data_IF_568933556708
#
_entry.id   IF_568933556708
#
_cell.length_a   1.000
_cell.length_b   1.000
_cell.length_c   1.000
_cell.angle_alpha   90.00
_cell.angle_beta   90.00
_cell.angle_gamma   90.00
#
_symmetry.space_group_name_H-M   'P 1'
#
loop_
_entity.id
_entity.type
_entity.pdbx_description
1 polymer ?
#
# COMPACT_ATOMS: atom_id res chain seq x y z
N UNK A 1 -12.13 33.22 6.36
CA UNK A 1 -11.99 32.55 7.61
C UNK A 1 -11.35 31.37 8.11
N UNK A 2 -11.56 29.95 6.95
CA UNK A 2 -11.38 28.81 6.83
C UNK A 2 -9.35 28.73 7.21
N UNK A 3 -8.65 29.36 6.37
CA UNK A 3 -7.13 29.61 6.77
C UNK A 3 -6.45 29.49 7.62
N UNK A 4 -6.68 30.53 8.46
CA UNK A 4 -6.21 30.28 9.81
C UNK A 4 -6.49 29.37 10.84
N UNK A 5 -7.87 28.66 10.88
CA UNK A 5 -8.43 27.39 11.38
C UNK A 5 -7.20 26.17 11.23
N UNK A 6 -7.55 26.04 9.50
CA UNK A 6 -6.35 24.87 9.14
C UNK A 6 -4.50 25.19 9.67
N UNK A 7 -4.38 26.64 9.49
CA UNK A 7 -3.16 26.24 9.79
C UNK A 7 -2.66 26.34 11.52
N UNK A 8 -4.08 26.70 12.51
CA UNK A 8 -3.52 26.35 13.54
C UNK A 8 -4.11 24.73 14.38
N UNK A 9 -4.89 23.85 13.32
CA UNK A 9 -4.94 22.90 13.54
C UNK A 9 -3.81 22.12 13.26
N UNK A 10 -3.20 22.37 11.51
CA UNK A 10 -1.59 21.69 11.72
C UNK A 10 -0.75 22.06 12.43
N UNK A 11 -0.46 23.22 13.28
CA UNK A 11 0.46 23.22 14.08
C UNK A 11 0.03 22.71 15.57
N UNK A 12 -1.22 22.07 15.49
CA UNK A 12 -1.74 21.45 17.08
C UNK A 12 -1.08 20.26 16.82
N UNK A 13 -1.68 19.53 15.57
CA UNK A 13 -1.58 18.25 15.10
C UNK A 13 0.07 18.06 15.17
N UNK A 14 1.15 18.95 14.91
CA UNK A 14 2.20 18.88 14.84
C UNK A 14 3.20 18.78 15.94
N UNK A 15 2.65 19.90 17.04
CA UNK A 15 3.52 19.92 18.13
C UNK A 15 3.08 18.73 18.98
N UNK A 16 2.14 18.38 18.76
CA UNK A 16 1.28 17.43 19.42
C UNK A 16 2.02 15.88 19.24
N UNK A 17 2.34 15.85 17.56
CA UNK A 17 3.09 15.27 17.07
C UNK A 17 4.22 14.77 17.90
N UNK A 18 4.91 16.02 17.93
CA UNK A 18 6.68 15.90 18.10
C UNK A 18 6.91 15.85 19.98
N UNK A 19 5.00 16.06 20.45
CA UNK A 19 5.38 15.37 21.90
C UNK A 19 5.50 14.12 22.11
N UNK A 20 4.55 13.73 21.64
CA UNK A 20 4.08 11.65 21.49
C UNK A 20 5.64 11.50 20.82
N UNK A 21 5.94 11.85 19.88
CA UNK A 21 7.19 11.15 19.20
C UNK A 21 8.38 11.26 20.21
N UNK A 22 8.44 12.35 20.88
CA UNK A 22 10.03 12.66 22.54
C UNK A 22 9.40 11.82 23.33
N UNK A 23 7.86 11.00 23.77
CA UNK A 23 8.21 10.36 24.82
C UNK A 23 7.90 9.01 24.09
N UNK A 24 7.56 8.36 23.23
CA UNK A 24 7.09 7.16 22.84
C UNK A 24 8.38 6.25 22.20
N UNK A 25 9.47 7.32 21.41
CA UNK A 25 10.40 7.11 20.39
C UNK A 25 12.03 6.71 21.24
N UNK A 26 11.61 7.84 22.09
CA UNK A 26 13.51 7.46 22.95
C UNK A 26 14.67 7.93 21.93
N UNK A 27 14.58 7.69 20.71
CA UNK A 27 15.77 7.61 19.73
C UNK A 27 15.79 7.11 18.57
N UNK A 28 17.10 7.68 17.42
CA UNK A 28 16.69 7.47 15.91
C UNK A 28 16.52 5.79 15.55
N UNK A 29 17.20 4.82 16.42
CA UNK A 29 16.83 3.68 15.89
C UNK A 29 15.93 3.12 16.46
N UNK A 30 15.07 3.57 17.66
CA UNK A 30 13.54 3.50 17.70
C UNK A 30 12.58 4.48 17.09
N UNK A 31 12.80 5.01 16.31
CA UNK A 31 12.18 5.81 14.98
C UNK A 31 12.04 4.58 13.96
N UNK A 32 13.25 4.38 13.23
CA UNK A 32 13.78 3.70 12.57
C UNK A 32 13.15 1.84 12.31
N UNK A 33 13.83 1.30 13.43
CA UNK A 33 13.77 0.29 13.83
C UNK A 33 12.31 -0.30 14.64
N UNK A 34 11.90 -0.10 14.69
CA UNK A 34 10.48 -0.69 15.66
C UNK A 34 9.07 0.07 14.50
N UNK A 35 8.18 -1.00 15.03
CA UNK A 35 6.67 -1.30 14.14
C UNK A 35 5.72 -0.38 14.28
N UNK A 36 5.77 1.01 15.90
CA UNK A 36 5.67 1.99 16.45
C UNK A 36 6.45 3.11 15.50
N UNK A 37 7.36 3.31 15.30
CA UNK A 37 8.65 4.22 14.54
C UNK A 37 8.10 4.67 13.16
N UNK A 38 8.26 3.82 12.59
CA UNK A 38 7.86 3.47 10.79
C UNK A 38 6.49 3.70 10.94
N UNK A 39 5.45 3.32 11.49
CA UNK A 39 4.00 3.63 11.52
C UNK A 39 4.24 5.35 11.79
N UNK A 40 4.64 5.67 12.67
CA UNK A 40 4.76 7.42 12.76
C UNK A 40 5.28 7.87 11.12
N UNK A 41 6.85 7.49 10.82
CA UNK A 41 7.41 7.79 9.92
C UNK A 41 6.26 7.68 8.84
N UNK A 42 5.47 6.45 8.20
CA UNK A 42 4.32 6.43 6.82
C UNK A 42 3.43 7.64 7.59
N UNK A 43 3.09 7.74 8.54
CA UNK A 43 2.02 8.94 9.17
C UNK A 43 2.95 9.99 8.61
N UNK A 44 3.85 10.56 9.28
CA UNK A 44 4.78 11.53 8.35
C UNK A 44 4.61 12.25 7.31
N UNK A 45 4.93 10.59 5.98
CA UNK A 45 5.05 10.88 4.66
C UNK A 45 3.76 11.25 4.12
N UNK A 46 2.54 10.17 4.66
CA UNK A 46 1.18 10.35 4.11
C UNK A 46 0.45 11.90 4.19
N UNK A 47 1.21 12.64 5.65
CA UNK A 47 1.36 14.13 5.82
C UNK A 47 1.92 14.80 5.05
N UNK A 48 3.15 14.66 4.35
CA UNK A 48 3.87 15.22 3.44
C UNK A 48 2.91 15.69 2.69
N UNK A 49 2.20 14.35 1.99
CA UNK A 49 1.50 14.22 0.76
C UNK A 49 0.35 15.04 0.96
N UNK A 50 -0.45 15.02 1.56
CA UNK A 50 -1.48 16.09 1.93
C UNK A 50 -1.57 17.56 2.40
N UNK A 51 -0.30 17.75 2.91
CA UNK A 51 0.04 19.14 2.62
C UNK A 51 0.23 19.59 1.08
N UNK A 52 1.02 18.65 0.79
CA UNK A 52 1.56 19.53 -0.78
C UNK A 52 0.69 19.48 -1.56
N UNK A 53 -0.58 18.29 -1.35
CA UNK A 53 -2.04 18.81 -2.40
C UNK A 53 -3.05 19.91 -1.49
N UNK A 54 -2.58 20.25 -0.13
CA UNK A 54 -3.21 21.54 0.34
C UNK A 54 -2.76 22.51 -0.14
N UNK A 55 -0.88 22.78 -0.17
CA UNK A 55 -0.29 23.94 -0.52
C UNK A 55 -0.64 23.90 -2.18
N UNK A 56 -1.13 22.93 -2.70
CA UNK A 56 -1.48 22.84 -4.21
C UNK A 56 -2.79 23.95 -4.71
N UNK A 57 -3.50 23.79 -3.50
CA UNK A 57 -4.62 24.45 -3.16
C UNK A 57 -4.49 25.44 -2.96
N UNK A 58 -3.74 25.82 -1.88
CA UNK A 58 -4.21 27.48 -1.33
C UNK A 58 -3.56 28.14 -2.99
N UNK A 59 -2.43 27.77 -3.07
CA UNK A 59 -1.11 28.63 -4.44
C UNK A 59 -2.74 28.46 -5.27
N UNK A 60 -3.54 27.70 -5.55
CA UNK A 60 -4.42 27.85 -6.75
C UNK A 60 -5.54 28.58 -6.47
N UNK A 61 -6.07 28.79 -5.34
CA UNK A 61 -6.98 30.20 -4.73
C UNK A 61 -6.25 31.27 -4.54
N UNK A 62 -5.18 31.20 -4.45
CA UNK A 62 -4.29 33.14 -3.93
C UNK A 62 -4.31 33.27 -5.22
N UNK A 63 -3.72 32.80 -6.81
CA UNK A 63 -3.77 32.63 -7.99
C UNK A 63 -4.95 33.28 -8.76
N UNK A 64 -5.72 32.60 -8.21
CA UNK A 64 -7.45 33.22 -8.49
C UNK A 64 -7.29 34.50 -8.59
N UNK A 65 -7.40 34.52 -6.63
CA UNK A 65 -7.59 36.43 -5.91
C UNK A 65 -6.64 37.58 -6.67
N UNK A 66 -5.81 36.81 -8.02
CA UNK A 66 -5.04 37.88 -8.63
C UNK A 66 -5.44 37.75 -9.55
N UNK A 67 -5.96 36.78 -10.64
CA UNK A 67 -6.70 36.71 -11.93
C UNK A 67 -7.16 36.71 -12.34
N UNK A 68 -8.52 36.64 -11.18
CA UNK A 68 -10.16 36.14 -11.11
C UNK A 68 -11.04 35.26 -11.91
N UNK A 69 -9.95 34.11 -12.75
CA UNK A 69 -10.39 32.86 -13.15
C UNK A 69 -11.20 31.94 -12.41
N UNK A 70 -13.02 31.86 -12.05
CA UNK A 70 -13.60 30.94 -11.57
C UNK A 70 -13.24 29.46 -11.34
N UNK A 71 -13.19 29.36 -13.17
CA UNK A 71 -13.12 28.10 -13.59
C UNK A 71 -12.07 27.39 -13.06
N UNK A 72 -11.10 27.45 -12.92
CA UNK A 72 -9.31 26.85 -12.88
C UNK A 72 -9.83 26.58 -11.33
N UNK A 73 -10.73 27.28 -10.14
CA UNK A 73 -10.54 26.66 -8.91
C UNK A 73 -11.64 26.22 -8.63
N UNK A 74 -12.95 26.40 -9.39
CA UNK A 74 -13.97 25.28 -9.28
C UNK A 74 -13.85 23.42 -9.91
N UNK A 75 -12.76 23.50 -10.73
CA UNK A 75 -12.26 22.58 -11.02
C UNK A 75 -11.00 22.31 -10.57
N UNK A 76 -10.25 22.60 -10.14
CA UNK A 76 -9.10 22.01 -9.40
C UNK A 76 -9.17 21.43 -8.04
N UNK A 77 -9.72 22.44 -6.89
CA UNK A 77 -10.03 22.47 -5.64
C UNK A 77 -10.47 21.50 -5.04
N UNK A 78 -11.86 20.76 -5.31
CA UNK A 78 -12.31 20.05 -5.07
C UNK A 78 -11.68 18.15 -5.21
N UNK A 79 -10.59 18.31 -6.49
CA UNK A 79 -10.60 16.85 -7.04
C UNK A 79 -9.00 17.05 -5.59
N UNK A 80 -8.26 17.85 -5.61
CA UNK A 80 -7.02 17.83 -4.60
C UNK A 80 -8.08 18.04 -3.29
N UNK A 81 -8.59 18.55 -2.50
CA UNK A 81 -9.19 18.55 -1.66
C UNK A 81 -9.92 17.10 -1.07
N UNK A 82 -9.93 16.23 -2.02
CA UNK A 82 -11.14 15.44 -1.94
C UNK A 82 -9.66 14.03 -1.98
N UNK A 83 -9.08 14.24 -2.86
CA UNK A 83 -7.51 13.38 -2.73
C UNK A 83 -6.62 13.40 -1.29
N UNK A 84 -6.85 15.25 -0.66
CA UNK A 84 -6.41 14.77 0.61
C UNK A 84 -7.21 14.79 1.58
N UNK A 85 -8.42 14.65 1.67
CA UNK A 85 -9.37 13.84 2.70
C UNK A 85 -9.02 12.03 2.65
N UNK A 86 -9.21 11.89 1.45
CA UNK A 86 -8.65 10.39 1.23
C UNK A 86 -7.37 10.33 2.07
N UNK A 87 -6.04 10.74 1.60
CA UNK A 87 -4.75 10.38 2.42
C UNK A 87 -5.15 10.83 4.18
N UNK A 88 -5.70 12.07 4.58
CA UNK A 88 -6.16 12.09 5.87
C UNK A 88 -7.47 10.83 7.02
N UNK A 89 -7.99 10.63 6.03
CA UNK A 89 -8.61 9.11 6.40
C UNK A 89 -7.84 8.28 6.62
N UNK A 90 -6.79 7.57 5.97
CA UNK A 90 -5.54 6.65 6.22
C UNK A 90 -4.96 6.78 6.98
N UNK A 91 -4.35 8.52 7.17
CA UNK A 91 -3.80 8.87 8.40
C UNK A 91 -4.60 8.22 9.62
N UNK A 92 -5.58 8.94 10.19
CA UNK A 92 -7.04 8.46 11.10
C UNK A 92 -6.75 7.04 11.19
N UNK A 93 -6.32 6.03 10.24
CA UNK A 93 -6.78 4.32 10.26
C UNK A 93 -5.32 3.95 10.55
N UNK A 94 -4.57 4.54 10.38
CA UNK A 94 -3.08 4.67 10.88
C UNK A 94 -2.98 4.93 12.69
N UNK A 95 -3.23 6.32 12.54
CA UNK A 95 -2.83 6.10 14.07
C UNK A 95 -4.02 5.47 15.02
N UNK A 96 -5.51 4.96 14.44
CA UNK A 96 -5.74 3.64 15.03
C UNK A 96 -5.15 2.90 15.23
N UNK A 97 -4.53 2.22 14.10
CA UNK A 97 -3.54 0.78 14.28
C UNK A 97 -2.12 1.08 14.99
N UNK A 98 -1.73 2.51 15.08
CA UNK A 98 -0.56 2.55 15.97
C UNK A 98 -0.73 2.49 17.83
N UNK A 99 -2.08 2.96 18.21
CA UNK A 99 -2.62 1.98 19.54
C UNK A 99 -2.15 0.93 20.35
N UNK A 100 -2.12 0.01 18.97
CA UNK A 100 -1.91 -1.49 18.75
C UNK A 100 -0.53 -1.97 19.12
N UNK A 101 0.38 -1.00 18.75
CA UNK A 101 1.74 -1.15 18.88
C UNK A 101 2.26 -0.60 20.08
N UNK A 102 3.39 -1.39 20.86
CA UNK A 102 3.99 -0.95 21.82
C UNK A 102 5.27 0.29 21.60
N UNK A 103 4.83 1.42 22.16
CA UNK A 103 6.00 2.57 22.05
C UNK A 103 7.53 1.85 21.96
N UNK A 104 8.35 2.47 21.09
CA UNK A 104 9.76 1.83 21.12
C UNK A 104 10.51 1.66 21.99
N UNK A 105 10.45 3.31 22.92
CA UNK A 105 10.54 3.09 24.67
C UNK A 105 10.81 1.87 25.19
N UNK A 106 9.81 1.10 24.80
CA UNK A 106 8.95 -0.16 25.57
C UNK A 106 9.86 -1.86 24.94
N UNK A 107 10.36 -1.07 23.59
CA UNK A 107 10.92 -2.36 23.09
C UNK A 107 12.43 -2.52 22.73
N UNK A 108 13.17 -1.93 23.49
CA UNK A 108 14.68 -1.27 23.32
C UNK A 108 15.60 -2.89 22.71
N UNK A 109 14.92 -3.76 23.66
CA UNK A 109 15.91 -5.41 22.88
C UNK A 109 15.38 -5.63 21.62
N UNK A 110 14.04 -5.31 21.13
CA UNK A 110 14.00 -5.84 19.81
C UNK A 110 13.79 -4.90 18.94
N UNK A 111 14.61 -3.68 19.00
CA UNK A 111 14.60 -2.71 17.73
C UNK A 111 15.80 -3.13 16.52
N UNK A 112 15.30 -3.48 15.63
CA UNK A 112 16.49 -3.40 14.34
C UNK A 112 16.84 -2.05 14.47
N UNK A 113 18.54 -2.73 13.87
CA UNK A 113 19.55 -1.46 13.68
C UNK A 113 19.06 -1.11 12.04
N UNK A 114 19.58 0.53 11.63
CA UNK A 114 18.86 1.19 10.41
C UNK A 114 19.83 0.42 9.32
N UNK A 115 20.55 -0.49 9.38
CA UNK A 115 21.18 -1.56 8.42
C UNK A 115 20.58 -2.65 8.43
N UNK A 116 19.84 -3.30 8.83
CA UNK A 116 18.93 -4.10 9.04
C UNK A 116 17.87 -3.80 8.54
N UNK A 117 17.05 -2.58 8.67
CA UNK A 117 16.25 -2.07 7.58
C UNK A 117 16.56 -1.29 6.69
N UNK A 118 17.16 -1.19 6.33
CA UNK A 118 18.19 -0.87 4.84
C UNK A 118 18.14 -2.30 3.84
N UNK A 119 18.59 -3.33 4.62
CA UNK A 119 19.08 -4.31 3.89
C UNK A 119 17.24 -4.91 3.45
N UNK A 120 16.28 -5.03 4.17
CA UNK A 120 14.78 -5.09 3.88
C UNK A 120 14.69 -4.78 2.11
N UNK A 121 14.76 -3.23 2.11
CA UNK A 121 14.62 -2.94 0.52
C UNK A 121 15.83 -3.04 -0.52
N UNK A 122 17.15 -3.60 0.07
CA UNK A 122 18.13 -4.32 -1.01
C UNK A 122 17.86 -4.71 -1.89
N UNK A 123 18.35 -4.91 -3.48
CA UNK A 123 18.07 -6.24 -4.22
C UNK A 123 18.49 -7.27 -3.55
N UNK A 124 18.06 -8.45 -3.51
CA UNK A 124 18.34 -10.23 -3.56
C UNK A 124 18.04 -10.87 -4.65
N UNK A 125 18.31 -12.10 -4.56
CA UNK A 125 18.44 -13.46 -5.55
C UNK A 125 16.69 -13.32 -5.22
N UNK A 126 15.63 -13.58 -6.55
CA UNK A 126 14.47 -13.44 -5.89
C UNK A 126 14.27 -15.22 -5.50
N UNK A 127 13.39 -15.60 -4.75
CA UNK A 127 12.91 -17.05 -4.60
C UNK A 127 12.13 -17.60 -5.94
N UNK A 128 12.72 -17.93 -6.76
CA UNK A 128 11.21 -18.31 -8.54
C UNK A 128 11.03 -19.62 -7.74
N UNK A 129 11.70 -20.36 -7.19
CA UNK A 129 11.21 -22.05 -6.81
C UNK A 129 10.65 -22.40 -5.65
N UNK A 130 9.08 -22.94 -5.64
CA UNK A 130 8.24 -23.12 -4.27
C UNK A 130 9.20 -23.98 -3.49
N UNK A 131 8.70 -24.38 -1.96
CA UNK A 131 9.15 -24.89 -1.23
C UNK A 131 8.50 -26.47 -1.97
N UNK A 132 9.14 -27.40 -1.47
CA UNK A 132 7.83 -29.14 -1.69
C UNK A 132 7.04 -29.07 -1.23
N UNK A 133 5.73 -28.72 -2.18
CA UNK A 133 4.47 -28.88 -1.47
C UNK A 133 4.38 -29.99 -0.14
N UNK A 134 4.17 -31.16 -0.38
CA UNK A 134 4.31 -32.24 0.66
C UNK A 134 4.60 -32.40 1.52
N UNK A 135 5.87 -31.99 1.75
CA UNK A 135 6.98 -31.30 3.13
C UNK A 135 6.60 -30.53 3.68
N UNK A 136 5.91 -29.53 3.03
CA UNK A 136 5.94 -28.47 3.70
C UNK A 136 4.20 -28.44 4.46
N UNK A 137 3.26 -29.29 3.69
CA UNK A 137 1.94 -29.83 4.13
C UNK A 137 2.01 -30.51 5.17
N UNK A 138 2.99 -31.58 5.24
CA UNK A 138 3.14 -32.26 6.36
C UNK A 138 3.33 -31.95 7.57
N UNK A 139 4.12 -30.45 7.52
CA UNK A 139 4.88 -29.68 8.98
C UNK A 139 4.32 -28.67 8.99
N UNK A 140 3.08 -28.07 8.00
CA UNK A 140 2.59 -26.57 7.58
C UNK A 140 1.81 -26.21 9.06
N UNK A 141 2.03 -25.04 10.09
CA UNK A 141 1.06 -24.93 11.14
C UNK A 141 -0.49 -24.67 10.55
N UNK A 142 -1.15 -24.88 11.14
CA UNK A 142 -3.06 -24.52 11.44
C UNK A 142 -2.89 -23.04 10.68
N UNK A 143 -3.84 -22.26 9.75
CA UNK A 143 -3.76 -21.30 10.16
C UNK A 143 -4.67 -20.57 10.84
N UNK A 144 -5.42 -21.35 11.75
CA UNK A 144 -6.24 -21.01 12.78
C UNK A 144 -5.56 -21.09 14.51
N UNK A 145 -4.63 -21.40 14.38
CA UNK A 145 -2.99 -21.42 14.74
C UNK A 145 -2.30 -19.20 15.26
N UNK A 146 -2.99 -18.93 15.56
CA UNK A 146 -2.74 -17.76 15.58
C UNK A 146 -1.16 -16.99 16.77
N UNK A 147 -0.80 -18.35 17.11
CA UNK A 147 -0.33 -18.04 18.00
C UNK A 147 1.39 -19.06 16.86
N UNK A 148 1.21 -19.43 16.25
CA UNK A 148 2.13 -20.46 15.31
C UNK A 148 3.43 -19.59 15.00
N UNK A 149 4.28 -20.09 14.43
CA UNK A 149 5.18 -18.86 14.09
C UNK A 149 5.69 -20.03 12.42
N UNK A 150 5.80 -19.28 11.91
CA UNK A 150 6.58 -19.89 10.04
C UNK A 150 7.35 -20.37 10.32
N UNK A 151 7.39 -21.81 9.84
CA UNK A 151 8.55 -22.71 9.54
C UNK A 151 9.24 -22.49 8.83
N UNK A 152 10.66 -23.48 8.37
CA UNK A 152 11.42 -22.88 7.41
C UNK A 152 11.29 -23.04 6.28
N UNK A 153 10.34 -24.01 5.66
CA UNK A 153 9.50 -24.74 4.81
C UNK A 153 8.29 -23.25 3.84
N UNK A 154 7.43 -23.10 5.18
CA UNK A 154 6.96 -22.14 5.04
C UNK A 154 7.25 -20.41 4.69
N UNK A 155 8.62 -19.98 5.60
CA UNK A 155 9.13 -18.94 4.64
C UNK A 155 9.67 -18.74 3.50
N UNK A 156 10.14 -19.93 2.89
CA UNK A 156 10.67 -20.51 1.58
C UNK A 156 9.16 -19.95 0.61
N UNK A 157 8.30 -20.33 0.75
CA UNK A 157 6.72 -20.76 0.05
C UNK A 157 6.70 -19.05 0.33
N UNK A 158 6.98 -18.29 1.39
CA UNK A 158 6.26 -16.62 1.14
C UNK A 158 7.13 -16.14 0.76
N UNK A 159 8.68 -15.97 0.77
CA UNK A 159 9.52 -15.57 -0.20
C UNK A 159 9.48 -15.74 -1.74
N UNK A 160 8.49 -16.91 -1.72
CA UNK A 160 8.25 -17.31 -3.60
C UNK A 160 7.35 -16.52 -3.85
N UNK A 161 5.96 -16.34 -2.88
CA UNK A 161 4.65 -16.22 -3.16
C UNK A 161 5.28 -14.80 -3.31
N UNK A 162 5.52 -13.53 -2.37
CA UNK A 162 5.99 -12.42 -2.85
C UNK A 162 6.86 -12.05 -4.12
N UNK A 163 7.64 -12.64 -4.14
CA UNK A 163 8.60 -12.72 -5.08
C UNK A 163 8.10 -12.68 -6.79
N UNK A 164 7.22 -13.64 -6.74
CA UNK A 164 6.20 -14.36 -8.17
C UNK A 164 5.40 -13.24 -8.19
N UNK A 165 5.15 -12.42 -6.88
CA UNK A 165 3.75 -11.65 -6.96
C UNK A 165 4.67 -9.91 -7.44
N UNK A 166 5.70 -9.90 -7.14
CA UNK A 166 6.65 -8.36 -7.82
C UNK A 166 6.84 -8.47 -9.04
N UNK A 167 7.19 -9.89 -9.99
CA UNK A 167 6.94 -10.12 -11.40
C UNK A 167 5.68 -9.29 -11.69
N UNK A 168 4.43 -10.29 -10.97
CA UNK A 168 3.65 -9.84 -11.51
C UNK A 168 3.34 -8.21 -11.69
N UNK A 169 3.25 -7.66 -10.78
CA UNK A 169 3.31 -6.37 -10.42
C UNK A 169 4.07 -5.37 -11.14
N UNK A 170 5.41 -5.96 -11.61
CA UNK A 170 6.27 -5.23 -12.00
C UNK A 170 5.66 -4.59 -14.07
N UNK A 171 5.52 -6.51 -14.14
CA UNK A 171 4.73 -6.62 -15.74
C UNK A 171 3.36 -5.74 -15.78
N UNK A 172 2.37 -5.41 -14.69
CA UNK A 172 1.19 -4.65 -14.76
C UNK A 172 1.88 -3.24 -15.18
N UNK A 173 2.49 -2.80 -13.90
CA UNK A 173 3.11 -1.48 -14.15
C UNK A 173 3.86 -1.30 -15.56
N UNK A 174 4.70 -1.99 -15.73
CA UNK A 174 5.34 -1.50 -17.47
C UNK A 174 4.36 -1.59 -18.47
N UNK A 175 3.19 -2.43 -18.48
CA UNK A 175 2.00 -2.57 -19.48
C UNK A 175 1.17 -1.07 -18.89
N UNK A 176 1.00 -1.00 -18.16
CA UNK A 176 0.25 0.38 -17.90
C UNK A 176 1.13 1.41 -18.63
N UNK A 177 2.48 1.80 -17.84
CA UNK A 177 3.27 3.07 -18.93
C UNK A 177 3.56 2.45 -20.11
N UNK A 178 3.58 1.48 -21.00
CA UNK A 178 3.43 0.83 -22.11
C UNK A 178 1.84 1.61 -23.05
N UNK A 179 1.21 1.51 -22.38
CA UNK A 179 -0.21 2.18 -22.79
C UNK A 179 -0.48 3.64 -23.04
N UNK A 180 0.13 4.42 -21.89
CA UNK A 180 0.06 5.80 -21.66
C UNK A 180 1.14 6.46 -22.76
N UNK A 181 1.73 5.87 -23.36
CA UNK A 181 3.45 6.24 -24.21
C UNK A 181 2.85 5.27 -25.40
N UNK A 182 2.26 4.42 -25.88
CA UNK A 182 2.41 3.95 -27.19
C UNK A 182 0.95 4.11 -27.63
N UNK A 183 0.57 4.14 -28.70
CA UNK A 183 -0.49 4.51 -29.83
C UNK A 183 -1.13 2.72 -30.07
N UNK A 184 -0.50 1.50 -29.65
CA UNK A 184 -0.62 0.53 -29.68
C UNK A 184 -1.53 -0.15 -29.14
N UNK A 185 -3.17 -0.35 -30.24
CA UNK A 185 -4.09 -0.75 -29.22
C UNK A 185 -4.04 -2.05 -28.39
N UNK A 186 -3.06 -2.66 -28.86
CA UNK A 186 -3.07 -4.28 -27.54
C UNK A 186 -3.02 -3.75 -26.43
N UNK A 187 -2.03 -2.68 -26.34
CA UNK A 187 -1.49 -2.69 -25.02
C UNK A 187 -2.77 -2.36 -24.26
N UNK A 188 -3.86 -1.67 -24.36
CA UNK A 188 -5.06 -1.61 -23.54
C UNK A 188 -5.64 -2.88 -22.70
N UNK A 189 -4.80 -3.72 -23.21
CA UNK A 189 -5.16 -5.40 -22.88
C UNK A 189 -4.56 -5.80 -21.54
N UNK A 190 -3.68 -4.97 -20.95
CA UNK A 190 -2.43 -5.53 -20.51
C UNK A 190 -2.99 -5.38 -18.70
N UNK A 191 -4.43 -5.29 -18.36
CA UNK A 191 -4.93 -4.88 -17.21
C UNK A 191 -5.18 -6.74 -17.06
N UNK A 192 -5.58 -7.53 -17.91
CA UNK A 192 -5.93 -9.21 -18.08
C UNK A 192 -5.17 -9.99 -17.14
N UNK A 193 -3.73 -9.07 -17.16
CA UNK A 193 -2.81 -9.90 -16.41
C UNK A 193 -2.80 -10.03 -14.92
N UNK A 194 -3.85 -9.57 -14.42
CA UNK A 194 -4.49 -9.46 -13.01
C UNK A 194 -5.52 -10.53 -12.86
N UNK A 195 -5.69 -11.21 -14.01
CA UNK A 195 -6.47 -12.65 -13.91
C UNK A 195 -5.84 -14.21 -13.55
N UNK A 196 -4.70 -14.01 -14.07
CA UNK A 196 -3.89 -15.65 -13.62
C UNK A 196 -2.98 -14.82 -12.39
N UNK A 197 -2.73 -13.50 -12.23
CA UNK A 197 -2.56 -13.01 -11.20
C UNK A 197 -3.01 -13.08 -9.72
N UNK A 198 -4.52 -12.94 -9.97
CA UNK A 198 -5.26 -13.52 -8.95
C UNK A 198 -5.50 -14.84 -8.89
N UNK A 199 -5.22 -15.89 -9.63
CA UNK A 199 -4.94 -17.28 -9.65
C UNK A 199 -4.38 -17.71 -8.74
N UNK A 200 -3.07 -16.95 -8.81
CA UNK A 200 -1.89 -17.21 -8.63
C UNK A 200 -1.92 -16.98 -6.98
N UNK A 201 -2.32 -15.95 -6.50
CA UNK A 201 -2.85 -15.56 -4.90
C UNK A 201 -3.81 -16.38 -4.34
N UNK A 202 -4.78 -16.93 -5.51
CA UNK A 202 -5.94 -18.22 -4.39
C UNK A 202 -5.24 -19.31 -4.22
N UNK A 203 -4.23 -19.65 -4.89
CA UNK A 203 -3.52 -20.98 -5.36
C UNK A 203 -2.27 -20.77 -4.25
N UNK A 204 -1.50 -20.05 -4.78
CA UNK A 204 0.12 -20.64 -3.69
C UNK A 204 0.06 -19.36 -2.44
N UNK A 205 -0.90 -18.52 -2.24
CA UNK A 205 -0.95 -17.63 -1.20
C UNK A 205 -0.98 -18.31 0.51
N UNK A 206 -1.74 -18.82 0.42
CA UNK A 206 -2.09 -20.38 1.46
C UNK A 206 -1.59 -21.50 1.43
N UNK A 207 -0.89 -22.31 2.11
CA UNK A 207 -0.30 -23.45 1.62
C UNK A 207 -0.92 -24.64 2.33
N UNK A 208 -2.11 -24.34 3.62
CA UNK A 208 -2.91 -25.05 4.12
C UNK A 208 -4.12 -24.89 3.77
N UNK A 209 -4.50 -24.13 3.27
CA UNK A 209 -5.78 -23.30 2.77
C UNK A 209 -6.31 -23.89 1.53
N UNK A 210 -7.09 -24.34 1.27
CA UNK A 210 -8.14 -24.59 -0.51
C UNK A 210 -7.32 -23.36 -0.98
N UNK A 211 -7.27 -24.13 -2.01
CA UNK A 211 -7.29 -25.44 -3.08
C UNK A 211 -6.76 -26.60 -3.03
N UNK A 212 -5.32 -26.18 -2.16
CA UNK A 212 -4.02 -27.28 -2.57
C UNK A 212 -4.24 -27.65 -1.04
N UNK A 213 -4.56 -27.40 -0.22
CA UNK A 213 -3.76 -27.61 1.21
C UNK A 213 -5.27 -28.42 1.70
N UNK A 214 -5.30 -28.69 3.37
CA UNK A 214 -6.23 -29.99 3.92
C UNK A 214 -7.20 -29.27 4.41
N UNK A 215 -6.69 -27.42 5.04
CA UNK A 215 -8.03 -26.66 5.52
C UNK A 215 -9.55 -26.11 4.59
N UNK A 216 -10.31 -26.26 4.83
CA UNK A 216 -10.88 -25.82 4.31
C UNK A 216 -11.47 -24.81 4.06
N UNK A 217 -12.14 -23.87 2.75
CA UNK A 217 -12.62 -22.68 2.30
C UNK A 217 -13.01 -21.84 3.38
N UNK A 218 -14.46 -21.82 3.86
CA UNK A 218 -15.05 -21.37 4.44
C UNK A 218 -14.60 -21.43 6.17
N UNK A 219 -13.94 -22.56 6.69
CA UNK A 219 -13.25 -22.21 7.84
C UNK A 219 -12.15 -21.72 8.29
N UNK A 220 -11.61 -21.17 7.11
CA UNK A 220 -10.24 -20.53 7.37
C UNK A 220 -10.57 -19.30 7.11
N UNK A 221 -11.61 -18.51 6.93
CA UNK A 221 -12.34 -17.23 7.17
C UNK A 221 -12.13 -16.19 8.35
N UNK A 222 -11.88 -17.18 9.42
CA UNK A 222 -12.40 -16.83 10.59
C UNK A 222 -10.28 -16.05 10.81
N UNK A 223 -9.38 -17.02 10.12
CA UNK A 223 -7.64 -16.51 10.41
C UNK A 223 -7.71 -15.19 9.59
N UNK A 224 -7.17 -14.24 10.44
CA UNK A 224 -7.18 -12.90 10.11
C UNK A 224 -5.87 -12.70 8.38
N UNK A 225 -5.08 -13.17 9.03
CA UNK A 225 -4.09 -13.15 7.84
C UNK A 225 -4.58 -13.88 6.35
N UNK A 226 -5.09 -15.36 5.77
CA UNK A 226 -6.02 -15.90 5.46
C UNK A 226 -7.05 -15.32 4.94
N UNK A 227 -7.44 -14.48 5.69
CA UNK A 227 -9.00 -13.56 5.00
C UNK A 227 -8.44 -12.07 4.77
N UNK A 228 -7.32 -11.88 5.06
CA UNK A 228 -6.81 -10.49 4.08
C UNK A 228 -6.02 -10.95 2.86
N UNK A 229 -5.01 -12.07 2.94
CA UNK A 229 -5.38 -12.74 1.63
C UNK A 229 -6.17 -13.02 0.67
N UNK A 230 -7.44 -13.23 0.62
CA UNK A 230 -8.71 -13.60 0.31
C UNK A 230 -9.37 -12.19 -0.26
N UNK A 231 -9.39 -11.17 0.59
CA UNK A 231 -9.38 -9.70 0.12
C UNK A 231 -8.51 -9.64 -0.98
N UNK A 232 -7.64 -9.28 -0.28
CA UNK A 232 -7.20 -9.41 -1.38
C UNK A 232 -7.10 -9.65 -2.85
N UNK A 233 -7.27 -10.93 -2.79
CA UNK A 233 -7.28 -11.68 -4.48
C UNK A 233 -8.61 -11.48 -5.13
N UNK A 234 -9.41 -10.97 -4.00
CA UNK A 234 -10.56 -10.79 -4.87
C UNK A 234 -10.49 -8.91 -5.17
N UNK A 235 -10.04 -7.87 -4.34
CA UNK A 235 -9.28 -6.47 -5.15
C UNK A 235 -8.34 -6.65 -6.39
N UNK A 236 -7.73 -7.61 -6.15
CA UNK A 236 -7.34 -7.99 -7.48
C UNK A 236 -7.91 -8.08 -8.51
N UNK A 237 -8.46 -8.83 -8.75
CA UNK A 237 -9.41 -8.94 -9.93
C UNK A 237 -10.79 -8.10 -10.00
N UNK A 238 -10.93 -7.40 -9.30
CA UNK A 238 -11.43 -6.25 -9.19
C UNK A 238 -11.01 -4.69 -9.76
N UNK A 239 -9.82 -4.82 -9.85
CA UNK A 239 -8.93 -3.87 -10.44
C UNK A 239 -8.34 -4.47 -11.74
N UNK A 240 -8.44 -5.59 -12.10
CA UNK A 240 -7.92 -6.07 -13.55
C UNK A 240 -9.23 -5.70 -14.08
N UNK A 241 -10.71 -6.03 -13.57
CA UNK A 241 -12.18 -5.79 -14.47
C UNK A 241 -11.86 -4.38 -14.08
N UNK A 242 -11.89 -3.51 -12.96
CA UNK A 242 -12.72 -2.05 -13.43
C UNK A 242 -11.46 -1.89 -14.77
N UNK A 243 -9.89 -1.74 -14.54
CA UNK A 243 -8.71 -1.22 -15.13
C UNK A 243 -9.10 -1.46 -16.57
N UNK A 244 -9.41 -3.12 -16.78
CA UNK A 244 -9.74 -3.07 -18.13
C UNK A 244 -10.98 -2.63 -18.35
N UNK A 245 -12.13 -2.22 -17.77
CA UNK A 245 -12.93 -1.68 -18.64
C UNK A 245 -13.03 -0.18 -18.99
N UNK A 246 -12.09 0.21 -17.79
CA UNK A 246 -11.43 1.64 -18.42
C UNK A 246 -10.89 2.12 -19.49
N UNK A 247 -9.93 1.20 -19.90
CA UNK A 247 -8.93 1.15 -20.95
C UNK A 247 -9.22 0.86 -22.03
N UNK A 248 -10.39 -0.22 -22.30
CA UNK A 248 -10.59 -1.35 -23.20
C UNK A 248 -11.62 -0.67 -23.39
N UNK A 249 -12.89 0.59 -23.21
CA UNK A 249 -13.92 0.73 -23.50
C UNK A 249 -14.82 1.95 -23.28
N UNK A 250 -15.97 2.39 -23.21
CA UNK A 250 -16.20 3.61 -22.93
C UNK A 250 -16.67 3.71 -21.75
N UNK A 251 -15.76 2.92 -20.66
CA UNK A 251 -16.30 2.81 -19.41
C UNK A 251 -16.13 4.70 -18.73
N UNK A 252 -15.08 4.85 -19.07
CA UNK A 252 -14.39 6.24 -18.58
C UNK A 252 -15.53 7.00 -18.91
N UNK A 253 -16.05 7.21 -19.38
CA UNK A 253 -17.51 8.38 -19.50
C UNK A 253 -18.59 8.41 -17.97
N UNK A 254 -18.29 7.13 -17.14
CA UNK A 254 -19.32 6.57 -16.44
C UNK A 254 -18.51 6.96 -15.21
N UNK A 255 -19.43 7.02 -14.12
CA UNK A 255 -19.12 7.15 -12.77
C UNK A 255 -18.09 6.23 -11.95
N UNK A 256 -18.21 4.94 -12.73
CA UNK A 256 -17.43 3.87 -12.08
C UNK A 256 -15.87 4.00 -12.23
N UNK A 257 -15.61 5.37 -13.27
CA UNK A 257 -14.01 5.34 -13.10
C UNK A 257 -13.60 5.84 -11.86
N UNK A 258 -14.01 6.16 -10.87
CA UNK A 258 -14.08 6.30 -9.88
C UNK A 258 -13.45 5.61 -8.51
N UNK A 259 -14.23 4.25 -8.94
CA UNK A 259 -13.94 3.15 -8.19
C UNK A 259 -12.74 2.82 -7.80
N UNK A 260 -11.67 2.90 -9.36
CA UNK A 260 -10.29 2.33 -8.72
C UNK A 260 -9.69 3.10 -8.03
N UNK A 261 -9.64 4.49 -7.79
CA UNK A 261 -8.44 5.29 -6.54
C UNK A 261 -9.14 4.85 -5.28
N UNK A 262 -10.84 5.12 -5.11
CA UNK A 262 -10.93 4.29 -4.58
C UNK A 262 -10.84 2.87 -3.81
N UNK A 263 -10.77 2.05 -4.72
CA UNK A 263 -9.72 0.44 -3.99
C UNK A 263 -8.51 0.40 -4.00
N UNK A 264 -7.63 1.71 -4.72
CA UNK A 264 -6.04 1.71 -4.37
C UNK A 264 -6.01 2.22 -2.78
N UNK A 265 -6.73 3.17 -2.42
CA UNK A 265 -7.19 4.01 -1.21
C UNK A 265 -7.34 2.76 0.12
N UNK A 266 -8.22 2.13 -0.20
CA UNK A 266 -8.94 1.10 0.53
C UNK A 266 -7.70 -0.02 0.51
N UNK A 267 -7.32 -0.94 -0.21
CA UNK A 267 -6.34 -1.84 -0.78
C UNK A 267 -5.06 -1.30 0.20
N UNK A 268 -4.54 -0.14 0.09
CA UNK A 268 -3.18 0.47 0.99
C UNK A 268 -3.62 0.84 2.52
N UNK A 269 -5.05 1.40 2.79
CA UNK A 269 -5.38 1.89 4.05
C UNK A 269 -5.15 -0.06 4.91
N UNK A 270 -5.88 -0.88 4.09
CA UNK A 270 -6.10 -2.43 4.87
C UNK A 270 -4.41 -2.70 5.07
N UNK A 271 -3.77 -2.52 4.04
CA UNK A 271 -1.99 -2.94 4.79
C UNK A 271 -1.53 -2.09 5.23
N UNK A 272 -1.80 -0.89 5.50
CA UNK A 272 -1.32 -0.08 6.75
C UNK A 272 -2.14 -0.55 7.72
N UNK A 273 -3.15 -1.55 8.48
CA UNK A 273 -3.71 -1.56 9.00
C UNK A 273 -3.36 -3.22 9.74
N UNK A 274 -3.13 -4.22 8.67
CA UNK A 274 -2.85 -5.10 9.50
C UNK A 274 -1.19 -5.53 9.63
N UNK A 275 -1.38 -6.03 10.72
CA UNK A 275 -0.27 -6.66 11.51
C UNK A 275 0.06 -8.12 11.36
N UNK A 276 1.35 -8.30 11.64
CA UNK A 276 2.09 -9.60 11.02
C UNK A 276 2.25 -10.83 11.87
N UNK A 277 1.92 -10.39 13.72
CA UNK A 277 1.60 -11.14 14.68
C UNK A 277 1.76 -10.43 15.55
N UNK A 278 1.35 -11.20 17.03
CA UNK A 278 0.88 -10.20 18.24
C UNK A 278 2.01 -10.07 19.18
N UNK A 279 2.84 -10.55 18.79
CA UNK A 279 4.45 -10.51 19.05
C UNK A 279 5.48 -9.31 18.28
N UNK A 280 5.50 -8.36 18.94
CA UNK A 280 6.62 -7.11 18.47
C UNK A 280 7.72 -7.28 18.80
N UNK A 281 8.23 -8.20 18.16
CA UNK A 281 9.62 -8.61 17.97
C UNK A 281 10.01 -8.15 16.60
N UNK A 282 11.58 -8.12 16.55
CA UNK A 282 12.36 -7.23 15.30
C UNK A 282 12.30 -8.30 14.45
N UNK A 283 11.79 -9.21 14.11
CA UNK A 283 11.65 -9.94 12.93
C UNK A 283 10.33 -9.64 11.72
N UNK A 284 9.04 -9.85 12.89
CA UNK A 284 7.62 -9.85 12.39
C UNK A 284 7.78 -8.04 12.10
N UNK A 285 8.91 -6.83 12.62
CA UNK A 285 8.94 -5.33 12.46
C UNK A 285 9.65 -5.53 10.82
N UNK A 286 10.44 -6.48 10.78
CA UNK A 286 11.29 -5.99 9.39
C UNK A 286 10.63 -6.50 8.13
N UNK A 287 9.47 -7.39 8.65
CA UNK A 287 8.31 -8.42 7.68
C UNK A 287 7.28 -6.65 7.75
N UNK A 288 7.02 -5.78 8.54
CA UNK A 288 5.69 -5.59 8.69
C UNK A 288 6.53 -3.71 7.81
N UNK A 289 7.80 -3.63 7.93
CA UNK A 289 8.53 -2.66 7.29
C UNK A 289 8.39 -2.02 5.85
N UNK A 290 8.45 -3.83 5.32
CA UNK A 290 8.26 -3.67 3.25
C UNK A 290 6.62 -3.53 3.27
N UNK A 291 5.82 -4.05 3.83
CA UNK A 291 4.14 -3.64 4.02
C UNK A 291 3.89 -2.24 3.66
N UNK A 292 4.35 -1.64 4.69
CA UNK A 292 4.59 -0.39 4.95
C UNK A 292 4.98 0.72 3.54
N UNK A 293 6.07 0.61 3.23
CA UNK A 293 6.09 1.20 1.75
C UNK A 293 5.07 0.62 0.60
N UNK A 294 4.72 -0.59 0.97
CA UNK A 294 4.05 -0.60 -0.06
C UNK A 294 2.54 -0.25 -0.30
N UNK A 295 2.15 -0.18 1.28
CA UNK A 295 0.94 0.73 1.64
C UNK A 295 1.27 2.67 1.29
N UNK A 296 2.22 2.85 1.59
CA UNK A 296 2.64 4.07 1.07
C UNK A 296 2.04 5.04 -0.45
N UNK A 297 2.69 3.46 -1.33
CA UNK A 297 2.59 3.73 -2.35
C UNK A 297 1.76 3.60 -2.71
N UNK A 298 0.36 2.46 -2.44
CA UNK A 298 -0.50 1.77 -2.67
C UNK A 298 -1.51 3.53 -2.36
N UNK A 299 -1.57 4.18 -1.69
CA UNK A 299 -2.33 5.50 -1.49
C UNK A 299 -2.00 6.42 -2.30
N UNK A 300 -0.55 7.27 -2.51
CA UNK A 300 -0.40 7.73 -3.73
C UNK A 300 -0.56 7.49 -5.09
N UNK A 301 -0.60 5.85 -5.19
CA UNK A 301 -1.19 5.23 -6.54
C UNK A 301 -3.12 5.83 -6.36
N UNK A 302 -3.75 6.09 -5.35
CA UNK A 302 -4.83 6.21 -5.32
C UNK A 302 -5.35 7.58 -5.65
N UNK A 303 -4.53 7.95 -4.64
CA UNK A 303 -4.53 9.94 -4.83
C UNK A 303 -4.19 10.61 -6.44
N UNK A 304 -2.71 9.77 -6.62
CA UNK A 304 -2.37 10.05 -8.43
C UNK A 304 -3.82 9.28 -9.35
N UNK A 305 -4.37 8.84 -9.01
CA UNK A 305 -5.42 7.77 -10.11
C UNK A 305 -6.73 8.78 -9.85
N UNK A 306 -6.86 9.46 -9.00
CA UNK A 306 -8.39 10.18 -8.09
C UNK A 306 -7.86 11.63 -9.59
N UNK A 307 -7.09 12.60 -9.20
CA UNK A 307 -6.47 13.91 -10.14
C UNK A 307 -6.68 13.15 -11.65
N UNK A 308 -6.01 12.52 -11.84
CA UNK A 308 -5.19 11.47 -13.44
C UNK A 308 -7.29 11.27 -13.68
N UNK A 309 -8.08 10.74 -13.17
CA UNK A 309 -9.49 10.49 -13.88
C UNK A 309 -10.11 12.35 -14.14
N UNK A 310 -9.89 12.99 -13.26
CA UNK A 310 -11.06 14.46 -12.94
C UNK A 310 -10.43 15.92 -13.47
N UNK A 311 -9.01 15.69 -13.62
CA UNK A 311 -8.50 16.95 -14.55
C UNK A 311 -7.87 16.68 -15.69
N UNK A 312 -7.48 17.57 -16.65
CA UNK A 312 -6.54 17.44 -17.29
C UNK A 312 -5.55 18.20 -17.36
N UNK A 313 -4.60 18.19 -18.72
CA UNK A 313 -3.92 19.17 -19.08
C UNK A 313 -2.30 18.73 -18.00
N UNK A 314 -1.67 19.65 -17.80
CA UNK A 314 -0.32 19.35 -17.01
C UNK A 314 -0.67 18.27 -15.41
N UNK A 315 -1.79 19.00 -14.91
CA UNK A 315 -1.91 18.02 -13.71
C UNK A 315 -2.20 16.15 -14.10
N UNK A 316 -2.78 15.94 -15.14
CA UNK A 316 -3.03 14.93 -15.67
C UNK A 316 -1.90 13.83 -15.89
N UNK A 317 -1.23 14.62 -16.24
CA UNK A 317 0.27 14.16 -17.25
C UNK A 317 1.02 13.77 -16.17
N UNK A 318 1.17 14.32 -15.06
CA UNK A 318 2.05 14.02 -14.10
C UNK A 318 1.78 13.25 -13.26
N UNK A 319 0.04 12.87 -13.17
CA UNK A 319 -0.40 11.85 -12.08
C UNK A 319 -0.85 10.54 -13.23
N UNK A 320 -0.75 10.53 -14.15
CA UNK A 320 -1.46 9.62 -15.13
C UNK A 320 0.83 9.10 -15.04
N UNK A 321 1.56 9.55 -14.87
CA UNK A 321 3.05 9.01 -14.42
C UNK A 321 3.21 8.60 -13.40
N UNK A 322 2.74 9.03 -12.26
CA UNK A 322 3.23 8.80 -10.83
C UNK A 322 2.43 7.32 -10.29
N UNK A 323 1.29 7.47 -10.91
CA UNK A 323 0.49 5.70 -10.41
C UNK A 323 1.56 4.34 -10.71
N UNK A 324 1.78 4.15 -11.92
CA UNK A 324 2.23 2.96 -12.42
C UNK A 324 3.41 3.09 -11.76
N UNK A 325 4.43 4.23 -12.05
CA UNK A 325 5.87 4.05 -11.03
C UNK A 325 5.40 3.85 -9.71
N UNK A 326 4.31 4.11 -9.02
CA UNK A 326 3.97 3.67 -7.87
C UNK A 326 4.19 2.08 -8.19
N UNK A 327 3.26 1.62 -8.98
CA UNK A 327 2.74 0.27 -8.77
C UNK A 327 4.24 -0.65 -9.31
N UNK A 328 5.03 0.20 -10.21
CA UNK A 328 6.62 -0.67 -10.36
C UNK A 328 7.48 -0.46 -9.05
N UNK A 329 7.38 0.25 -8.25
CA UNK A 329 7.99 0.34 -6.57
C UNK A 329 7.73 -0.76 -5.71
N UNK A 330 6.25 -0.79 -6.10
CA UNK A 330 5.47 -2.20 -5.01
C UNK A 330 6.12 -3.78 -5.73
N UNK A 331 6.02 -3.55 -7.19
CA UNK A 331 6.76 -4.73 -7.27
C UNK A 331 7.94 -5.26 -7.42
N UNK A 332 8.92 -3.69 -7.18
CA UNK A 332 9.99 -4.13 -6.72
C UNK A 332 10.38 -4.42 -5.36
N UNK A 333 9.69 -3.79 -4.22
CA UNK A 333 9.62 -4.18 -2.78
C UNK A 333 9.74 -5.67 -2.84
N UNK A 334 8.50 -6.03 -3.48
CA UNK A 334 7.76 -7.47 -3.52
C UNK A 334 8.85 -8.69 -4.18
N UNK A 335 9.74 -7.88 -5.09
CA UNK A 335 10.66 -8.79 -5.95
C UNK A 335 11.79 -9.10 -5.11
N UNK A 336 12.18 -7.96 -4.34
CA UNK A 336 13.08 -8.22 -3.05
C UNK A 336 13.00 -8.81 -2.13
N UNK A 337 11.86 -9.28 -1.32
CA UNK A 337 11.45 -9.38 0.00
C UNK A 337 12.06 -10.70 -0.03
N UNK A 338 12.43 -10.80 1.68
CA UNK A 338 13.05 -11.98 1.58
C UNK A 338 12.80 -12.18 3.48
N UNK A 339 12.24 -13.20 3.88
CA UNK A 339 11.96 -13.07 5.29
C UNK A 339 13.08 -14.33 5.81
N UNK A 340 14.16 -14.69 5.04
CA UNK A 340 15.00 -15.67 5.51
C UNK A 340 16.43 -14.92 5.68
#
# INVERSE_FOLDING_TARGET
>A
HFSPMAVIAVAVLVGSGIYLSWNYIGSMVGLVGTAYGIMLLTKIILMGGGLLLGGINALTIRNWALCGDCGQVLRRVPVFAQAEAGIGATILMAAAALTGQPPSVDVVNQQATPAEVLHVFMPKKPQLTPAPYAKMLAHATSSLDIYSQPTYLEKIQSDFNHNISGIFVILLGIGALLHHTTKMKWTRHWPLLFIPFAGFLLTFAEPTGWPLGHEGFFNTLIAPETLTHRLATVLVLFFGFFQWRLVATDFGRTNWRYALPVIYVLGGAMLLTHTHSIYADKRTYLIEASHNAIGILAIYMGAAGWVEQRLDGRERQISSSIWPICLILVGFVLLFYREL
#
